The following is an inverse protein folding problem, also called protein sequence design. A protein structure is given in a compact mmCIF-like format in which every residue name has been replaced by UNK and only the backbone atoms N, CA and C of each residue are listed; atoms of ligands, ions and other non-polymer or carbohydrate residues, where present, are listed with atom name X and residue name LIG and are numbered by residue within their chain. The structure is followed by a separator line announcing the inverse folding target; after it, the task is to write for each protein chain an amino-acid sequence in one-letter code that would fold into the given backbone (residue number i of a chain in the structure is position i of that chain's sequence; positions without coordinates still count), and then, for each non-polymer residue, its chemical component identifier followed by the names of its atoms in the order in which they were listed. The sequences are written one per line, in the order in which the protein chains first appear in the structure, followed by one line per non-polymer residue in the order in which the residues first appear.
data_IF_830338363942
#
_entry.id   IF_830338363942
#
_cell.length_a   1.000
_cell.length_b   1.000
_cell.length_c   1.000
_cell.angle_alpha   90.00
_cell.angle_beta   90.00
_cell.angle_gamma   90.00
#
_symmetry.space_group_name_H-M   'P 1'
#
loop_
_entity.id
_entity.type
_entity.pdbx_description
1 polymer ?
#
# COMPACT_ATOMS: atom_id res chain seq x y z
N UNK A 1 3.42 20.09 -8.44
CA UNK A 1 2.99 19.55 -9.71
C UNK A 1 3.11 17.63 -10.04
N UNK A 2 1.82 16.99 -10.51
CA UNK A 2 1.94 15.47 -10.56
C UNK A 2 3.22 14.80 -11.35
N UNK A 3 3.51 14.02 -10.21
CA UNK A 3 4.65 12.95 -11.64
C UNK A 3 4.71 13.15 -12.87
N UNK A 4 3.59 12.99 -12.99
CA UNK A 4 3.22 13.37 -14.52
C UNK A 4 3.75 14.77 -15.52
N UNK A 5 3.39 15.13 -14.89
CA UNK A 5 3.70 16.49 -15.55
C UNK A 5 5.14 16.85 -15.73
N UNK A 6 5.80 16.09 -14.43
CA UNK A 6 7.43 16.05 -15.06
C UNK A 6 7.59 14.90 -16.07
N UNK A 7 7.11 14.09 -16.32
CA UNK A 7 7.18 13.04 -17.10
C UNK A 7 6.67 13.28 -18.99
N UNK A 8 6.01 13.75 -18.73
CA UNK A 8 5.17 14.45 -19.76
C UNK A 8 6.68 15.81 -20.88
N UNK A 9 6.96 16.53 -19.78
CA UNK A 9 7.51 17.88 -20.20
C UNK A 9 9.24 17.78 -20.14
N UNK A 10 9.68 16.77 -19.76
CA UNK A 10 11.12 16.34 -19.02
C UNK A 10 10.97 15.80 -20.97
N UNK A 11 11.68 16.75 -22.00
CA UNK A 11 11.84 16.33 -23.63
C UNK A 11 13.11 15.44 -23.78
N UNK A 12 14.14 15.79 -22.42
CA UNK A 12 15.26 14.67 -22.83
C UNK A 12 15.38 13.72 -21.27
N UNK A 13 16.29 12.61 -21.51
CA UNK A 13 16.96 12.27 -19.84
C UNK A 13 17.78 12.83 -19.57
N UNK A 14 17.26 13.54 -18.61
CA UNK A 14 18.43 14.18 -17.64
C UNK A 14 19.39 13.10 -16.79
N UNK A 15 19.79 12.46 -17.58
CA UNK A 15 20.94 11.07 -16.44
C UNK A 15 21.66 12.17 -16.13
N UNK A 16 22.48 11.44 -15.16
CA UNK A 16 23.05 11.93 -14.11
C UNK A 16 22.60 13.43 -13.82
N UNK A 17 22.11 13.97 -13.50
CA UNK A 17 22.00 15.91 -13.42
C UNK A 17 20.38 16.00 -13.07
N UNK A 18 19.78 14.65 -12.46
CA UNK A 18 18.88 15.04 -11.90
C UNK A 18 18.20 14.64 -10.38
N UNK A 19 17.73 14.84 -9.12
CA UNK A 19 17.54 13.52 -8.29
C UNK A 19 15.95 13.55 -8.03
N UNK A 20 15.55 12.60 -7.97
CA UNK A 20 13.68 12.03 -8.10
C UNK A 20 13.79 12.45 -6.30
N UNK A 21 13.11 12.52 -5.49
CA UNK A 21 12.11 12.50 -4.62
C UNK A 21 11.15 12.23 -4.60
N UNK A 22 10.17 10.78 -3.94
CA UNK A 22 8.74 10.91 -3.81
C UNK A 22 8.63 11.34 -2.37
N UNK A 23 7.46 12.00 -2.76
CA UNK A 23 6.68 12.78 -1.69
C UNK A 23 5.95 12.30 -1.12
N UNK A 24 5.75 11.32 -0.20
CA UNK A 24 4.37 9.84 0.47
C UNK A 24 3.43 10.92 1.40
N UNK A 25 2.43 10.56 1.67
CA UNK A 25 2.00 10.59 2.92
C UNK A 25 2.95 10.52 4.25
N UNK A 26 3.31 11.33 5.15
CA UNK A 26 3.71 11.20 6.55
C UNK A 26 4.22 9.72 6.72
N UNK A 27 5.13 9.18 6.83
CA UNK A 27 5.47 7.64 7.56
C UNK A 27 5.23 8.31 9.09
N UNK A 28 5.13 6.93 10.10
CA UNK A 28 4.58 7.09 11.65
C UNK A 28 6.60 7.39 11.89
N UNK A 29 7.65 7.36 11.41
CA UNK A 29 8.71 7.64 12.09
C UNK A 29 8.86 9.50 11.87
N UNK A 30 8.50 9.80 10.67
CA UNK A 30 8.19 11.32 10.62
C UNK A 30 7.04 11.80 11.26
N UNK A 31 5.49 11.49 11.99
CA UNK A 31 5.39 11.59 13.05
C UNK A 31 5.37 11.44 14.19
N UNK A 32 6.64 10.71 14.59
CA UNK A 32 7.48 10.51 16.04
C UNK A 32 8.04 11.98 15.97
N UNK A 33 8.29 12.73 15.20
CA UNK A 33 8.92 13.90 16.04
C UNK A 33 8.58 14.52 16.52
N UNK A 34 6.58 14.43 16.07
CA UNK A 34 5.76 15.74 16.98
C UNK A 34 4.69 14.98 17.82
N UNK A 35 4.72 13.52 17.70
CA UNK A 35 4.10 12.56 18.70
C UNK A 35 5.17 11.86 19.74
N UNK A 36 4.77 11.79 21.17
CA UNK A 36 5.58 10.94 21.92
C UNK A 36 4.58 9.17 21.42
N UNK A 37 5.38 7.86 21.87
CA UNK A 37 4.64 6.92 22.42
C UNK A 37 3.64 6.75 22.26
N UNK A 38 3.16 7.37 23.48
CA UNK A 38 1.70 6.91 24.21
C UNK A 38 0.85 7.75 22.83
N UNK A 39 1.11 9.10 22.30
CA UNK A 39 -0.02 9.59 21.86
C UNK A 39 0.03 8.62 20.01
N UNK A 40 1.31 8.45 20.07
CA UNK A 40 1.42 7.29 18.54
C UNK A 40 0.48 6.16 19.35
N UNK A 41 0.42 5.78 20.05
CA UNK A 41 -0.61 4.25 20.28
C UNK A 41 -2.29 5.15 20.20
N UNK A 42 -2.34 6.51 20.94
CA UNK A 42 -3.66 6.65 20.77
C UNK A 42 -4.28 7.09 19.58
N UNK A 43 -2.97 7.70 18.68
CA UNK A 43 -3.98 7.99 17.39
C UNK A 43 -3.81 6.58 16.30
N UNK A 44 -3.15 5.39 16.87
CA UNK A 44 -3.37 4.26 15.60
C UNK A 44 -4.48 3.98 15.36
N UNK A 45 -5.88 3.82 15.36
CA UNK A 45 -7.37 4.31 15.34
C UNK A 45 -7.44 5.06 14.34
N UNK A 46 -7.00 6.39 14.33
CA UNK A 46 -7.30 7.31 13.44
C UNK A 46 -6.22 7.21 12.08
N UNK A 47 -5.32 7.08 12.33
CA UNK A 47 -4.08 6.65 11.37
C UNK A 47 -5.14 5.54 10.56
N UNK A 48 -5.28 4.31 10.80
CA UNK A 48 -5.74 3.28 10.38
C UNK A 48 -7.34 3.76 9.58
N UNK A 49 -8.05 4.89 10.08
CA UNK A 49 -9.47 5.02 9.46
C UNK A 49 -9.19 6.40 8.53
N UNK A 50 -8.05 7.07 9.43
CA UNK A 50 -7.65 8.54 8.36
C UNK A 50 -6.47 8.09 7.30
N UNK A 51 -6.00 8.00 7.76
CA UNK A 51 -4.39 7.71 6.73
C UNK A 51 -3.58 9.08 7.51
N UNK A 52 -2.26 9.01 6.93
CA UNK A 52 -1.13 9.93 7.18
C UNK A 52 -1.11 11.34 6.33
N UNK A 53 -1.97 11.48 5.34
CA UNK A 53 -2.04 12.83 4.87
C UNK A 53 -1.38 13.86 5.79
N UNK A 54 -0.47 15.03 4.96
CA UNK A 54 0.17 16.11 6.50
C UNK A 54 -1.17 16.74 7.29
N UNK A 55 -2.10 17.55 6.31
CA UNK A 55 -3.49 18.07 6.51
C UNK A 55 -4.24 17.19 7.73
N UNK A 56 -4.53 15.94 7.29
CA UNK A 56 -5.19 14.76 7.99
C UNK A 56 -4.89 14.58 9.26
N UNK A 57 -3.39 14.34 9.47
CA UNK A 57 -2.51 14.62 10.73
C UNK A 57 -3.14 16.13 11.37
N UNK A 58 -2.94 17.15 10.98
CA UNK A 58 -3.41 18.41 11.74
C UNK A 58 -4.97 18.72 11.55
N UNK A 59 -5.65 18.11 11.48
CA UNK A 59 -7.15 18.54 11.68
C UNK A 59 -7.26 17.74 12.71
N UNK A 60 -8.18 18.18 13.83
CA UNK A 60 -8.80 17.57 14.68
C UNK A 60 -9.96 17.20 14.76
N UNK A 61 -11.02 17.57 13.93
CA UNK A 61 -12.24 16.88 13.91
C UNK A 61 -12.29 16.04 13.07
N UNK A 62 -12.87 14.47 13.01
CA UNK A 62 -13.09 13.55 12.11
C UNK A 62 -14.04 14.02 11.00
N UNK A 63 -15.00 14.90 11.09
CA UNK A 63 -15.66 15.18 10.33
C UNK A 63 -14.73 16.41 8.74
N UNK A 64 -14.23 17.55 9.58
CA UNK A 64 -13.05 17.48 8.50
C UNK A 64 -12.36 16.56 7.86
N UNK A 65 -11.64 15.65 8.65
CA UNK A 65 -10.64 14.41 8.06
C UNK A 65 -11.35 13.87 6.93
N UNK A 66 -12.75 13.59 7.10
CA UNK A 66 -13.76 12.85 6.19
C UNK A 66 -13.71 13.51 4.71
N UNK A 67 -14.52 14.69 4.70
CA UNK A 67 -14.14 15.96 3.84
C UNK A 67 -12.97 16.18 3.11
N UNK A 68 -11.91 16.33 3.59
CA UNK A 68 -11.03 16.34 3.16
C UNK A 68 -10.39 15.38 2.43
N UNK A 69 -10.35 14.03 3.06
CA UNK A 69 -10.13 12.81 1.64
C UNK A 69 -11.10 12.71 0.92
N UNK A 70 -12.14 13.04 0.91
CA UNK A 70 -13.26 12.85 -0.15
C UNK A 70 -12.92 13.87 -1.27
N UNK A 71 -12.22 15.25 -0.78
CA UNK A 71 -12.12 16.06 -1.68
C UNK A 71 -10.81 15.60 -2.59
N UNK A 72 -10.09 15.30 -1.88
CA UNK A 72 -8.67 14.98 -2.41
C UNK A 72 -9.40 13.58 -3.55
N UNK A 73 -9.59 12.83 -3.05
CA UNK A 73 -9.98 11.84 -4.15
C UNK A 73 -11.08 11.98 -4.97
N UNK A 74 -12.18 13.27 -4.82
CA UNK A 74 -12.90 13.54 -5.87
C UNK A 74 -12.42 14.32 -6.84
N UNK A 75 -11.71 15.46 -6.71
CA UNK A 75 -11.19 16.57 -6.93
C UNK A 75 -9.93 16.22 -7.70
N UNK A 76 -8.94 15.68 -7.04
CA UNK A 76 -7.31 15.83 -7.41
C UNK A 76 -6.99 14.74 -8.02
N UNK A 77 -7.31 13.53 -7.51
CA UNK A 77 -7.13 11.81 -8.16
C UNK A 77 -7.58 11.15 -9.10
N UNK A 78 -9.00 11.60 -8.98
CA UNK A 78 -9.39 11.46 -10.43
C UNK A 78 -9.16 12.01 -11.66
N UNK A 79 -9.35 13.94 -11.36
CA UNK A 79 -9.34 14.41 -12.42
C UNK A 79 -7.49 14.22 -13.06
N UNK A 80 -6.51 14.02 -12.02
CA UNK A 80 -5.29 14.09 -12.61
C UNK A 80 -4.76 12.73 -13.45
N UNK A 81 -6.10 11.58 -12.81
CA UNK A 81 -5.63 10.27 -13.80
C UNK A 81 -6.57 10.02 -15.46
N UNK A 82 -7.58 11.47 -15.03
CA UNK A 82 -7.81 11.45 -16.21
C UNK A 82 -7.56 12.38 -17.53
N UNK A 83 -6.49 13.25 -16.74
CA UNK A 83 -5.85 14.24 -17.73
C UNK A 83 -4.64 13.83 -18.63
N UNK A 84 -4.62 12.65 -17.91
CA UNK A 84 -3.08 11.93 -18.29
C UNK A 84 -2.84 10.65 -19.47
N UNK A 85 -4.15 10.34 -20.13
CA UNK A 85 -4.39 9.84 -21.43
C UNK A 85 -5.38 9.95 -22.21
N UNK A 86 -6.17 11.32 -22.01
CA UNK A 86 -7.11 11.23 -23.08
C UNK A 86 -8.37 9.72 -22.60
N UNK A 87 -8.32 9.42 -21.37
CA UNK A 87 -9.04 8.41 -21.00
C UNK A 87 -10.57 8.80 -21.27
N UNK A 88 -11.18 7.62 -22.25
CA UNK A 88 -12.54 7.71 -22.93
C UNK A 88 -13.41 7.24 -21.60
N UNK A 89 -12.85 6.78 -20.84
CA UNK A 89 -13.96 5.96 -19.71
C UNK A 89 -13.60 5.96 -18.34
N UNK A 90 -13.80 7.40 -17.78
CA UNK A 90 -13.44 7.59 -16.35
C UNK A 90 -14.45 7.27 -15.02
N UNK A 91 -15.40 6.62 -15.20
CA UNK A 91 -16.56 5.67 -14.53
C UNK A 91 -15.59 4.31 -14.33
N UNK A 92 -15.26 3.75 -15.28
CA UNK A 92 -14.64 2.29 -15.36
C UNK A 92 -13.38 2.27 -14.41
N UNK A 93 -12.64 3.28 -14.69
CA UNK A 93 -11.70 3.42 -13.72
C UNK A 93 -11.54 4.11 -12.23
N UNK A 94 -12.72 4.66 -11.92
CA UNK A 94 -13.29 4.62 -10.57
C UNK A 94 -14.19 3.43 -10.16
N UNK A 95 -14.47 2.47 -10.73
CA UNK A 95 -14.79 1.02 -10.35
C UNK A 95 -13.67 0.31 -9.99
N UNK A 96 -12.84 0.32 -10.98
CA UNK A 96 -11.43 -1.19 -10.83
C UNK A 96 -11.06 -0.25 -9.16
N UNK A 97 -10.65 1.09 -9.44
CA UNK A 97 -9.94 1.53 -8.22
C UNK A 97 -11.28 0.69 -6.61
N UNK A 98 -12.30 1.01 -6.99
CA UNK A 98 -13.23 0.65 -5.53
C UNK A 98 -12.97 -0.62 -5.37
N UNK A 99 -12.91 -1.89 -6.71
CA UNK A 99 -12.78 -2.95 -6.51
C UNK A 99 -11.52 -3.76 -5.71
N UNK A 100 -10.63 -2.69 -6.36
CA UNK A 100 -9.09 -3.10 -5.37
C UNK A 100 -9.03 -2.53 -4.36
N UNK A 101 -9.96 -1.70 -4.21
CA UNK A 101 -9.99 -1.06 -2.47
C UNK A 101 -10.66 -2.08 -1.82
N UNK A 102 -11.64 -2.91 -2.07
CA UNK A 102 -12.83 -4.07 -1.56
C UNK A 102 -11.62 -5.14 -1.28
N UNK A 103 -10.68 -5.10 -2.31
CA UNK A 103 -9.94 -6.51 -2.19
C UNK A 103 -8.53 -6.05 -2.20
N UNK A 104 -8.22 -4.84 -1.38
CA UNK A 104 -6.63 -4.46 -0.89
C UNK A 104 -6.38 -5.84 0.17
N UNK A 105 -5.03 -6.03 -0.04
CA UNK A 105 -4.57 -7.36 0.68
C UNK A 105 -4.65 -8.77 0.00
N UNK A 106 -5.72 -8.50 -0.95
CA UNK A 106 -5.88 -9.95 -2.07
C UNK A 106 -5.31 -10.52 -2.97
N UNK A 107 -4.87 -11.39 -3.90
CA UNK A 107 -4.60 -11.97 -4.94
C UNK A 107 -5.24 -11.00 -5.87
N UNK A 108 -5.18 -10.27 -6.84
CA UNK A 108 -5.87 -9.75 -7.63
C UNK A 108 -5.86 -10.38 -8.99
N UNK A 109 -7.24 -11.14 -10.08
CA UNK A 109 -7.38 -11.21 -11.11
C UNK A 109 -7.64 -10.56 -12.35
N UNK A 110 -6.49 -10.27 -13.28
CA UNK A 110 -6.65 -8.88 -14.17
C UNK A 110 -7.88 -9.45 -14.78
N UNK A 111 -8.05 -10.99 -15.20
CA UNK A 111 -8.79 -11.23 -16.63
C UNK A 111 -10.31 -11.22 -15.67
N UNK A 112 -10.54 -11.33 -14.20
CA UNK A 112 -11.94 -11.48 -13.44
C UNK A 112 -12.57 -9.96 -13.41
N UNK A 113 -11.67 -8.86 -12.82
CA UNK A 113 -11.67 -7.49 -13.16
C UNK A 113 -12.15 -7.24 -14.19
N UNK A 114 -11.50 -7.02 -15.41
CA UNK A 114 -11.70 -7.19 -16.89
C UNK A 114 -13.17 -7.89 -17.09
N UNK A 115 -13.80 -9.01 -16.50
CA UNK A 115 -15.25 -9.48 -17.00
C UNK A 115 -15.98 -8.77 -16.14
N UNK A 116 -15.84 -8.18 -15.34
CA UNK A 116 -16.65 -7.37 -14.10
C UNK A 116 -16.80 -5.84 -14.72
N UNK A 117 -15.92 -5.44 -14.77
CA UNK A 117 -15.94 -3.67 -15.91
C UNK A 117 -16.10 -3.97 -17.37
N UNK A 118 -15.95 -5.09 -17.84
CA UNK A 118 -16.40 -5.47 -19.46
C UNK A 118 -15.22 -4.59 -19.78
N UNK A 119 -14.05 -4.99 -19.33
CA UNK A 119 -12.49 -4.24 -20.16
C UNK A 119 -11.54 -5.52 -20.37
N UNK A 120 -10.82 -4.96 -21.13
CA UNK A 120 -9.96 -6.27 -21.37
C UNK A 120 -8.50 -6.36 -20.41
N UNK A 121 -7.81 -7.51 -20.11
CA UNK A 121 -7.16 -7.62 -18.91
C UNK A 121 -6.17 -6.52 -19.33
N UNK A 122 -5.77 -6.17 -20.56
CA UNK A 122 -4.53 -5.20 -20.83
C UNK A 122 -4.90 -3.99 -20.18
N UNK A 123 -6.47 -3.26 -20.64
CA UNK A 123 -7.10 -2.24 -20.28
C UNK A 123 -6.60 -2.32 -18.72
N UNK A 124 -6.92 -3.35 -17.76
CA UNK A 124 -6.70 -3.13 -16.18
C UNK A 124 -5.44 -2.82 -15.88
N UNK A 125 -4.40 -3.87 -16.73
CA UNK A 125 -3.36 -3.76 -16.34
C UNK A 125 -2.78 -2.27 -16.41
N UNK A 126 -3.31 -1.70 -17.63
CA UNK A 126 -2.77 -0.43 -17.66
C UNK A 126 -3.13 0.47 -17.18
N UNK A 127 -4.55 0.64 -16.35
CA UNK A 127 -4.84 1.35 -15.03
C UNK A 127 -4.56 1.51 -13.96
N UNK A 128 -4.04 0.03 -13.86
CA UNK A 128 -3.42 -0.07 -12.58
C UNK A 128 -1.87 0.21 -12.39
N UNK A 129 -1.78 -0.07 -13.90
CA UNK A 129 0.00 0.45 -13.67
C UNK A 129 -0.10 2.18 -13.71
N UNK A 130 -1.24 3.04 -14.01
CA UNK A 130 -1.30 4.64 -14.00
C UNK A 130 -1.22 4.85 -12.64
N UNK A 131 -2.26 4.01 -11.94
CA UNK A 131 -2.61 4.56 -10.46
C UNK A 131 -1.38 4.64 -9.69
N UNK A 132 -0.57 3.59 -9.78
CA UNK A 132 0.98 2.88 -9.07
C UNK A 132 1.38 4.17 -9.37
N UNK A 133 1.49 4.94 -10.81
CA UNK A 133 2.31 5.95 -11.18
C UNK A 133 2.11 7.26 -10.72
N UNK A 134 0.56 7.12 -10.26
CA UNK A 134 0.53 8.65 -9.59
C UNK A 134 0.34 8.33 -7.85
N UNK A 135 1.17 7.36 -7.41
CA UNK A 135 1.03 7.19 -5.83
C UNK A 135 0.05 6.63 -5.12
N UNK A 136 -1.02 6.44 -5.41
CA UNK A 136 -2.43 5.51 -5.02
C UNK A 136 -2.04 4.30 -4.90
N UNK A 137 -1.50 3.40 -5.67
CA UNK A 137 -1.62 1.98 -5.43
C UNK A 137 -0.16 1.22 -5.70
N UNK A 138 0.43 0.47 -5.17
CA UNK A 138 1.11 -0.44 -5.38
C UNK A 138 0.83 -1.26 -5.61
N UNK A 139 2.04 -2.51 -6.32
CA UNK A 139 1.79 -3.71 -6.48
C UNK A 139 2.76 -4.46 -5.65
N UNK A 140 2.76 -5.45 -4.36
CA UNK A 140 3.26 -6.42 -3.96
C UNK A 140 3.39 -7.56 -4.58
N UNK A 141 4.77 -8.10 -5.43
CA UNK A 141 4.47 -9.51 -6.37
C UNK A 141 5.08 -10.61 -4.94
N UNK A 142 4.99 -12.05 -5.10
CA UNK A 142 5.21 -12.91 -4.54
C UNK A 142 6.69 -13.08 -4.78
N UNK A 143 7.40 -13.94 -3.52
CA UNK A 143 8.52 -14.12 -3.36
C UNK A 143 8.97 -15.38 -3.52
N UNK A 144 9.63 -15.46 -4.58
CA UNK A 144 10.45 -16.89 -5.26
C UNK A 144 11.76 -16.68 -5.60
N UNK A 145 12.47 -18.04 -5.64
CA UNK A 145 13.92 -18.64 -5.45
C UNK A 145 13.82 -18.93 -7.04
N UNK A 146 12.36 -19.06 -7.67
CA UNK A 146 12.47 -19.06 -9.24
C UNK A 146 11.44 -17.72 -10.07
N UNK A 147 12.77 -17.17 -10.72
CA UNK A 147 12.21 -15.33 -11.01
C UNK A 147 11.55 -16.17 -12.03
N UNK A 148 10.91 -17.52 -12.57
CA UNK A 148 10.12 -17.36 -13.92
C UNK A 148 8.56 -18.13 -13.29
N UNK A 149 8.88 -18.43 -12.20
CA UNK A 149 7.08 -18.48 -11.44
C UNK A 149 7.14 -16.66 -10.90
N UNK A 150 7.85 -16.30 -10.26
CA UNK A 150 7.40 -14.93 -9.88
C UNK A 150 7.41 -14.25 -10.40
N UNK A 151 7.55 -14.04 -12.14
CA UNK A 151 6.89 -13.17 -13.47
C UNK A 151 5.60 -13.11 -13.64
N UNK A 152 4.82 -14.51 -13.62
CA UNK A 152 3.71 -15.00 -13.56
C UNK A 152 2.94 -14.84 -13.12
N UNK A 153 3.04 -14.55 -11.79
CA UNK A 153 1.85 -14.73 -10.65
C UNK A 153 0.78 -13.15 -10.45
N UNK A 154 -0.58 -13.41 -9.86
CA UNK A 154 -1.24 -12.25 -10.04
C UNK A 154 -0.37 -11.78 -8.44
N UNK A 155 -0.44 -9.99 -8.58
CA UNK A 155 0.08 -9.12 -7.47
C UNK A 155 -1.21 -9.37 -5.73
N UNK A 156 -0.44 -8.51 -4.99
CA UNK A 156 -1.75 -8.30 -4.24
C UNK A 156 -1.44 -6.50 -4.25
N UNK A 157 -2.61 -5.80 -4.17
CA UNK A 157 -2.64 -4.92 -4.44
C UNK A 157 -2.80 -3.96 -3.19
N UNK A 158 -1.79 -2.86 -2.78
CA UNK A 158 -2.24 -2.11 -1.14
C UNK A 158 -2.61 -0.64 -1.56
N UNK A 159 -2.51 0.21 -0.84
CA UNK A 159 -2.59 1.77 -1.31
C UNK A 159 -1.41 2.50 -0.27
N UNK A 160 -1.02 3.82 -0.70
CA UNK A 160 0.05 4.57 0.06
C UNK A 160 -0.61 4.97 1.23
N UNK A 161 -1.95 4.94 1.34
CA UNK A 161 -2.96 5.44 2.70
C UNK A 161 -4.21 4.75 2.55
N UNK A 162 -4.19 4.55 4.09
CA UNK A 162 -5.49 3.96 4.58
C UNK A 162 -6.83 5.18 4.35
N UNK A 163 -6.25 6.08 4.40
CA UNK A 163 -7.33 7.75 4.37
C UNK A 163 -7.76 7.47 2.93
N UNK A 164 -7.05 7.19 1.76
CA UNK A 164 -7.39 7.34 0.60
C UNK A 164 -8.59 6.21 0.13
N UNK A 165 -7.77 5.10 0.19
CA UNK A 165 -8.62 3.62 0.44
C UNK A 165 -10.04 3.69 0.99
N UNK A 166 -10.40 4.25 2.15
CA UNK A 166 -11.54 4.73 3.23
C UNK A 166 -12.57 5.34 2.12
N UNK A 167 -11.76 6.82 1.75
CA UNK A 167 -12.72 7.38 1.11
C UNK A 167 -13.22 6.64 -0.07
N UNK A 168 -12.10 6.04 -0.63
CA UNK A 168 -13.16 5.49 -2.33
C UNK A 168 -14.09 4.62 -1.89
N UNK A 169 -13.81 3.66 -0.95
CA UNK A 169 -15.26 3.28 -0.22
C UNK A 169 -16.22 3.87 0.50
N UNK A 170 -15.92 5.07 0.61
CA UNK A 170 -16.63 5.57 1.54
C UNK A 170 -16.96 5.62 2.93
N UNK A 171 -15.80 4.52 3.32
CA UNK A 171 -15.81 3.92 4.99
C UNK A 171 -14.93 4.93 5.78
N UNK A 172 -15.94 5.27 6.69
CA UNK A 172 -14.99 5.94 7.92
C UNK A 172 -15.68 5.75 9.36
N UNK A 173 -16.38 4.51 9.37
CA UNK A 173 -16.84 3.81 10.74
C UNK A 173 -15.24 3.58 11.52
N UNK A 174 -15.71 3.03 12.73
CA UNK A 174 -14.75 3.45 13.67
C UNK A 174 -14.73 1.35 13.55
N UNK A 175 -12.86 1.28 13.86
CA UNK A 175 -12.42 -0.12 13.68
C UNK A 175 -13.29 -1.47 14.25
N UNK A 176 -13.97 -0.91 15.53
CA UNK A 176 -15.33 -1.98 16.30
C UNK A 176 -16.31 -2.44 15.53
N UNK A 177 -17.15 -1.81 14.63
CA UNK A 177 -17.84 -2.47 13.55
C UNK A 177 -17.36 -2.80 11.99
N UNK A 178 -15.94 -3.02 11.86
CA UNK A 178 -15.43 -3.16 10.92
C UNK A 178 -14.80 -4.45 10.55
N UNK A 179 -15.29 -5.30 9.17
CA UNK A 179 -14.92 -6.39 9.43
C UNK A 179 -13.48 -6.38 8.81
N UNK A 180 -12.96 -5.35 7.74
CA UNK A 180 -11.78 -5.40 7.21
C UNK A 180 -10.47 -4.79 8.01
N UNK A 181 -10.43 -4.51 9.27
CA UNK A 181 -9.54 -4.36 10.00
C UNK A 181 -8.00 -4.74 9.70
N UNK A 182 -8.33 -6.58 10.18
CA UNK A 182 -6.75 -6.76 9.06
C UNK A 182 -6.02 -6.42 8.37
N UNK A 183 -7.07 -6.13 6.91
CA UNK A 183 -6.75 -5.22 6.08
C UNK A 183 -5.91 -4.08 5.99
N UNK A 184 -6.77 -2.82 6.39
CA UNK A 184 -6.17 -1.84 7.23
C UNK A 184 -5.06 -2.10 8.43
N UNK A 185 -4.49 -2.82 8.63
CA UNK A 185 -3.76 -3.10 9.50
C UNK A 185 -2.17 -3.22 8.60
N UNK A 186 -2.39 -4.58 8.13
CA UNK A 186 -2.00 -5.08 7.09
C UNK A 186 -1.32 -3.96 6.20
N UNK A 187 -2.26 -3.19 5.56
CA UNK A 187 -1.40 -2.02 4.63
C UNK A 187 -1.12 -0.96 4.90
N UNK A 188 -1.53 -1.01 6.50
CA UNK A 188 -0.58 0.35 7.22
C UNK A 188 0.81 -0.64 7.61
N UNK A 189 0.97 -1.25 7.98
CA UNK A 189 2.19 -1.54 8.48
C UNK A 189 3.26 -1.66 7.08
N UNK A 190 3.08 -2.20 5.95
CA UNK A 190 3.57 -2.72 4.80
C UNK A 190 3.67 -0.76 4.05
N UNK A 191 2.86 -0.08 4.17
CA UNK A 191 3.37 1.42 3.24
C UNK A 191 4.07 1.62 4.28
N UNK A 192 3.90 1.58 6.22
CA UNK A 192 4.92 2.50 6.77
C UNK A 192 6.55 1.92 6.28
N UNK A 193 6.50 0.71 5.77
CA UNK A 193 7.94 0.12 5.47
C UNK A 193 8.39 0.56 3.96
N UNK A 194 7.41 0.36 3.69
CA UNK A 194 7.39 1.15 2.30
C UNK A 194 8.05 2.87 2.31
N UNK A 195 7.32 3.61 2.37
CA UNK A 195 7.56 5.19 3.44
C UNK A 195 8.97 5.07 3.94
N UNK A 196 9.62 4.27 4.64
CA UNK A 196 10.56 4.17 5.37
C UNK A 196 11.77 3.77 4.18
N UNK A 197 11.66 2.82 3.53
CA UNK A 197 13.03 2.34 2.16
C UNK A 197 13.24 3.92 0.95
N UNK A 198 11.41 4.27 0.87
CA UNK A 198 12.11 5.57 -0.11
C UNK A 198 13.08 6.60 1.00
N UNK A 199 12.29 6.90 2.10
CA UNK A 199 13.36 8.52 3.00
C UNK A 199 14.59 7.98 3.62
N UNK A 200 14.98 6.49 3.02
CA UNK A 200 16.38 6.04 3.74
C UNK A 200 17.21 5.82 2.34
N UNK A 201 16.78 5.83 1.22
CA UNK A 201 17.62 5.92 0.06
C UNK A 201 18.45 4.00 -0.32
N UNK A 202 17.37 3.23 0.83
CA UNK A 202 18.22 1.79 0.66
C UNK A 202 17.15 0.58 -0.52
N UNK A 203 17.63 0.03 -1.00
CA UNK A 203 17.35 -0.84 -1.94
C UNK A 203 17.04 -1.74 -0.89
N UNK A 204 15.56 -1.76 -0.34
CA UNK A 204 15.11 -3.22 0.23
C UNK A 204 14.06 -3.29 -0.82
N UNK A 205 13.87 -4.73 -1.09
CA UNK A 205 12.76 -4.88 -2.24
C UNK A 205 11.78 -6.08 -1.39
N UNK A 206 10.29 -5.80 -1.52
CA UNK A 206 9.42 -5.86 -1.38
C UNK A 206 8.49 -6.78 -1.44
N UNK A 207 7.97 -7.93 -1.09
CA UNK A 207 6.97 -9.04 -1.60
C UNK A 207 6.29 -9.78 -0.27
N UNK A 208 5.15 -10.59 -0.88
CA UNK A 208 4.70 -11.17 -0.06
C UNK A 208 5.70 -12.92 -0.36
N UNK A 209 4.45 -13.83 0.58
CA UNK A 209 5.41 -15.17 0.18
C UNK A 209 3.96 -16.13 0.44
N UNK A 210 3.67 -17.23 -0.95
CA UNK A 210 2.53 -17.84 -0.68
C UNK A 210 2.87 -18.98 -1.40
N UNK A 211 2.40 -20.23 -0.68
CA UNK A 211 2.87 -21.65 -1.80
C UNK A 211 0.78 -22.34 -1.62
N UNK A 212 1.11 -23.18 -2.72
CA UNK A 212 -0.25 -23.68 -3.64
C UNK A 212 -1.33 -24.12 -2.15
N UNK A 213 -0.46 -24.81 -1.16
CA UNK A 213 -1.27 -25.06 -0.28
C UNK A 213 -1.88 -24.16 1.00
N UNK A 214 -1.77 -22.75 0.47
CA UNK A 214 -2.38 -21.29 1.06
C UNK A 214 -1.37 -21.41 2.09
N UNK A 215 -0.42 -21.33 2.35
CA UNK A 215 0.60 -21.14 3.43
C UNK A 215 1.30 -19.80 3.17
N UNK A 216 1.12 -18.93 3.91
CA UNK A 216 1.19 -17.40 3.73
C UNK A 216 1.81 -16.48 3.99
N UNK A 217 2.90 -15.81 4.21
CA UNK A 217 3.27 -14.53 4.47
C UNK A 217 2.75 -12.97 4.22
N UNK A 218 2.81 -12.02 5.04
CA UNK A 218 2.18 -11.48 4.56
C UNK A 218 3.22 -10.32 3.60
N UNK A 219 4.62 -10.18 4.52
CA UNK A 219 5.92 -9.25 3.83
C UNK A 219 6.71 -10.06 3.97
N UNK A 220 7.78 -10.17 3.25
CA UNK A 220 8.58 -10.17 2.73
C UNK A 220 10.15 -9.31 2.40
N UNK A 221 11.08 -8.67 3.47
CA UNK A 221 11.78 -7.61 3.05
C UNK A 221 13.23 -8.34 2.44
N UNK A 222 13.72 -8.24 1.54
CA UNK A 222 15.07 -8.47 1.10
C UNK A 222 15.90 -7.55 0.99
N UNK A 223 16.79 -7.44 1.30
CA UNK A 223 18.22 -6.86 1.38
C UNK A 223 19.49 -7.45 1.58
N UNK A 224 20.59 -6.47 1.71
CA UNK A 224 22.11 -6.62 1.85
C UNK A 224 21.96 -7.53 3.11
N UNK A 225 21.23 -7.40 4.30
CA UNK A 225 21.36 -7.79 5.40
C UNK A 225 21.06 -9.31 5.47
N UNK A 226 20.22 -9.65 4.41
CA UNK A 226 19.43 -11.00 4.41
C UNK A 226 17.89 -10.94 4.03
N UNK A 227 16.94 -12.16 4.60
CA UNK A 227 15.75 -11.81 4.12
C UNK A 227 15.20 -12.08 5.77
N UNK A 228 13.39 -10.94 5.61
CA UNK A 228 13.13 -10.99 6.87
C UNK A 228 11.98 -11.22 6.45
N UNK A 229 10.99 -11.76 6.86
CA UNK A 229 9.49 -11.88 7.20
C UNK A 229 8.94 -11.71 8.41
N UNK A 230 7.41 -11.28 7.69
CA UNK A 230 6.60 -10.67 8.90
C UNK A 230 5.86 -10.94 8.49
N UNK A 231 4.46 -11.45 9.69
CA UNK A 231 3.44 -12.01 9.65
C UNK A 231 2.25 -10.69 10.56
N UNK A 232 1.36 -10.38 10.19
CA UNK A 232 0.82 -9.29 10.86
C UNK A 232 -1.01 -9.56 11.53
N UNK A 233 -0.79 -9.46 12.53
CA UNK A 233 -1.99 -9.82 13.07
C UNK A 233 -2.63 -8.47 14.12
N UNK A 234 -3.96 -8.11 14.21
CA UNK A 234 -4.44 -7.04 14.55
C UNK A 234 -4.69 -7.63 16.24
N UNK A 235 -4.80 -8.73 16.64
CA UNK A 235 -4.71 -9.34 17.79
C UNK A 235 -3.86 -9.85 17.92
N UNK A 236 -3.69 -10.73 19.33
CA UNK A 236 -3.02 -11.90 20.23
C UNK A 236 -2.84 -13.07 19.67
N UNK A 237 -3.21 -13.26 18.45
CA UNK A 237 -3.21 -14.87 18.17
C UNK A 237 -1.77 -15.13 17.89
N UNK A 238 -1.02 -16.07 18.03
CA UNK A 238 0.36 -16.20 17.76
C UNK A 238 -0.32 -17.13 16.63
N UNK A 239 1.02 -16.88 15.79
CA UNK A 239 1.61 -17.12 14.44
C UNK A 239 2.75 -18.26 14.52
N UNK A 240 2.98 -19.29 14.23
CA UNK A 240 4.45 -19.71 13.96
C UNK A 240 4.97 -19.85 12.87
N UNK A 241 6.13 -19.53 12.51
CA UNK A 241 6.57 -19.92 10.60
C UNK A 241 6.13 -20.89 9.82
N UNK A 242 5.77 -20.61 8.80
CA UNK A 242 5.20 -21.83 7.92
C UNK A 242 6.77 -22.91 7.60
N UNK A 243 6.12 -23.62 8.07
CA UNK A 243 6.65 -24.96 7.64
C UNK A 243 8.04 -24.92 6.90
N UNK A 244 6.60 -24.67 5.51
CA UNK A 244 7.33 -24.77 4.37
C UNK A 244 8.55 -23.90 3.77
N UNK A 245 8.41 -22.21 4.48
CA UNK A 245 9.39 -21.38 4.39
C UNK A 245 10.14 -21.15 5.10
N UNK A 246 10.37 -22.21 6.17
CA UNK A 246 11.58 -22.29 7.47
C UNK A 246 12.54 -23.12 6.64
N UNK A 247 11.75 -24.25 5.84
CA UNK A 247 12.82 -25.44 5.01
C UNK A 247 13.20 -24.69 4.26
N UNK A 248 12.78 -23.68 3.55
CA UNK A 248 13.03 -23.24 1.99
C UNK A 248 13.96 -21.89 2.33
N UNK A 249 14.07 -21.44 3.27
CA UNK A 249 14.46 -20.05 3.57
C UNK A 249 15.43 -20.23 4.84
N UNK A 250 16.25 -21.45 5.23
CA UNK A 250 16.31 -21.30 6.34
C UNK A 250 17.03 -20.51 7.33
N UNK A 251 17.45 -19.43 6.62
CA UNK A 251 18.77 -18.38 7.07
C UNK A 251 17.70 -16.81 7.16
N UNK A 252 16.40 -17.07 6.85
CA UNK A 252 15.42 -15.66 6.98
C UNK A 252 14.74 -15.73 8.67
N UNK A 253 14.69 -14.38 9.25
CA UNK A 253 14.36 -13.90 10.41
C UNK A 253 12.56 -14.49 9.79
N UNK A 254 12.01 -14.59 10.89
CA UNK A 254 10.43 -14.29 11.26
C UNK A 254 9.87 -13.85 12.70
N UNK A 255 9.25 -12.52 12.03
CA UNK A 255 8.53 -11.67 13.19
C UNK A 255 6.93 -11.83 13.29
N UNK A 256 6.54 -11.68 13.93
CA UNK A 256 4.72 -11.41 14.37
C UNK A 256 4.48 -10.05 14.50
N UNK A 257 3.92 -9.40 13.63
CA UNK A 257 4.02 -7.84 14.55
C UNK A 257 2.45 -7.83 14.73
N UNK A 258 2.31 -7.36 15.90
CA UNK A 258 0.86 -6.85 16.19
C UNK A 258 0.95 -5.53 17.07
N UNK A 259 -0.10 -5.34 17.74
CA UNK A 259 -0.61 -3.87 18.16
C UNK A 259 0.47 -3.68 19.33
N UNK A 260 1.17 -4.47 20.18
CA UNK A 260 2.07 -4.36 21.24
C UNK A 260 3.07 -4.02 20.89
N UNK A 261 3.91 -4.61 19.40
CA UNK A 261 5.50 -4.08 19.03
C UNK A 261 5.23 -3.64 17.91
N UNK A 262 4.52 -3.16 17.26
CA UNK A 262 4.36 -2.42 15.91
C UNK A 262 4.97 -1.14 16.02
N UNK A 263 5.34 -0.54 16.83
CA UNK A 263 6.05 0.91 17.05
C UNK A 263 7.35 0.79 16.76
N UNK A 264 8.19 -0.78 17.35
CA UNK A 264 9.46 -1.06 16.78
C UNK A 264 9.51 -1.44 15.15
N UNK A 265 8.88 -1.53 14.56
CA UNK A 265 8.72 -2.25 13.54
C UNK A 265 8.75 -1.04 12.46
N UNK A 266 7.69 0.34 12.85
CA UNK A 266 7.22 1.17 12.37
C UNK A 266 8.24 2.37 12.39
N UNK A 267 9.09 2.51 13.61
CA UNK A 267 10.18 3.44 13.96
C UNK A 267 11.39 3.13 13.32
#
# INVERSE_FOLDING_TARGET
SSSFDLLNKAGEPLVGRSTQFHLTPFSQKEISQIENALETRQHLESRLIYGSYPEVVMLESFERKTDYLRDIVGAYLLKDILAIDGLKNSSKMKELLRLIAFQMGSEVSYDELGKQLGMSKNTVEKYLDLLSKVFVVYRLGAYSRNLRKEVVKAGKWYFYDNGIRNAIIGNFTPLSVRQDVGALWENYLISERMKQSYNRNRAKEFYFWRTYDNQEIDLIEESTEGLSAFEFKWGDKKTNVPTSFATAYPEASFKVINKENYQEFVL
#
